data_IF_429520817361
#
_entry.id   IF_429520817361
#
_cell.length_a   1.000
_cell.length_b   1.000
_cell.length_c   1.000
_cell.angle_alpha   90.00
_cell.angle_beta   90.00
_cell.angle_gamma   90.00
#
_symmetry.space_group_name_H-M   'P 1'
#
loop_
_entity.id
_entity.type
_entity.pdbx_description
1 polymer ?
#
# COMPACT_ATOMS: atom_id res chain seq x y z
N UNK A 1 0.47 -10.46 13.81
CA UNK A 1 -0.14 -9.88 12.79
C UNK A 1 1.44 -9.12 12.91
N UNK A 2 1.85 -8.86 11.35
CA UNK A 2 2.25 -7.99 11.29
C UNK A 2 1.91 -6.64 10.42
N UNK A 3 2.41 -4.98 11.55
CA UNK A 3 2.11 -4.08 10.95
C UNK A 3 1.88 -3.54 9.66
N UNK A 4 2.77 -3.79 8.81
CA UNK A 4 3.17 -3.59 7.70
C UNK A 4 2.26 -4.43 6.76
N UNK A 5 1.51 -5.29 6.87
CA UNK A 5 0.39 -5.68 6.68
C UNK A 5 -1.05 -5.18 6.90
N UNK A 6 -1.07 -4.06 7.80
CA UNK A 6 -2.22 -3.45 7.78
C UNK A 6 -2.49 -1.82 7.39
N UNK A 7 -3.57 -1.49 6.58
CA UNK A 7 -3.73 -0.32 6.00
C UNK A 7 -5.26 0.03 6.80
N UNK A 8 -5.17 1.69 7.01
CA UNK A 8 -6.09 1.97 8.04
C UNK A 8 -6.85 2.85 6.55
N UNK A 9 -8.20 2.79 6.71
CA UNK A 9 -8.80 3.72 5.72
C UNK A 9 -10.05 4.33 6.74
N UNK A 10 -9.73 4.86 7.29
CA UNK A 10 -10.70 5.71 8.22
C UNK A 10 -11.67 4.22 9.51
N UNK A 11 -12.60 4.25 8.85
CA UNK A 11 -13.50 2.77 9.92
C UNK A 11 -12.69 1.39 9.40
N UNK A 12 -12.04 1.40 8.32
CA UNK A 12 -11.72 0.37 7.63
C UNK A 12 -10.48 -0.02 8.31
N UNK A 13 -10.33 -1.51 8.31
CA UNK A 13 -8.94 -1.87 8.40
C UNK A 13 -8.47 -2.67 6.96
N UNK A 14 -7.84 -2.86 6.26
CA UNK A 14 -7.75 -4.03 4.98
C UNK A 14 -6.48 -4.61 5.94
N UNK A 15 -6.18 -5.70 5.54
CA UNK A 15 -5.70 -6.58 6.39
C UNK A 15 -4.88 -7.63 5.42
N UNK A 16 -3.56 -7.51 4.80
CA UNK A 16 -3.07 -8.44 4.38
C UNK A 16 -3.16 -10.06 4.59
N UNK A 17 -3.89 -11.02 4.34
CA UNK A 17 -3.67 -12.23 4.73
C UNK A 17 -2.75 -13.19 3.79
N UNK A 18 -1.69 -13.37 4.62
CA UNK A 18 -0.63 -13.94 3.98
C UNK A 18 0.95 -14.63 4.52
N UNK A 19 2.20 -14.62 4.36
CA UNK A 19 2.97 -14.86 5.21
C UNK A 19 3.33 -14.74 6.57
N UNK A 20 3.24 -13.61 6.51
CA UNK A 20 3.59 -12.05 7.89
C UNK A 20 2.38 -12.16 8.83
N UNK A 21 1.21 -12.15 8.40
CA UNK A 21 -0.10 -12.18 9.03
C UNK A 21 -0.74 -13.39 8.77
N UNK A 22 -1.37 -14.27 9.52
CA UNK A 22 -2.09 -15.01 9.51
C UNK A 22 -3.82 -14.53 10.26
N UNK A 23 -5.03 -15.55 9.81
CA UNK A 23 -5.94 -15.32 10.36
C UNK A 23 -6.13 -14.91 11.74
N UNK A 24 -5.60 -16.03 12.53
CA UNK A 24 -5.49 -16.01 13.81
C UNK A 24 -4.96 -14.42 14.17
N UNK A 25 -3.87 -13.83 13.60
CA UNK A 25 -4.05 -12.65 13.71
C UNK A 25 -4.98 -11.17 13.31
N UNK A 26 -4.77 -11.60 12.34
CA UNK A 26 -6.67 -10.95 11.68
C UNK A 26 -8.00 -10.56 12.57
N UNK A 27 -8.38 -12.02 13.26
CA UNK A 27 -9.47 -12.41 14.14
C UNK A 27 -8.62 -11.12 15.87
N UNK A 28 -7.49 -11.22 16.31
CA UNK A 28 -6.63 -10.64 16.98
C UNK A 28 -7.64 -9.22 16.88
N UNK A 29 -7.16 -8.60 15.73
CA UNK A 29 -7.51 -7.31 15.31
C UNK A 29 -8.90 -6.99 15.53
N UNK A 30 -10.35 -7.55 14.80
CA UNK A 30 -11.11 -7.57 15.11
C UNK A 30 -11.31 -7.47 16.46
N UNK A 31 -11.02 -8.39 17.46
CA UNK A 31 -11.38 -8.44 19.21
C UNK A 31 -10.92 -7.21 19.41
N UNK A 32 -9.94 -6.25 19.43
CA UNK A 32 -8.94 -5.34 19.91
C UNK A 32 -9.55 -4.15 19.20
N UNK A 33 -9.73 -3.91 18.10
CA UNK A 33 -10.59 -3.23 17.47
C UNK A 33 -11.71 -2.74 17.12
N UNK A 34 -13.04 -3.06 18.16
CA UNK A 34 -14.50 -3.12 17.75
C UNK A 34 -14.85 -1.88 16.97
N UNK A 35 -14.96 -0.97 17.06
CA UNK A 35 -15.37 0.29 16.30
C UNK A 35 -14.59 0.52 14.82
N UNK A 36 -13.92 -0.52 14.28
CA UNK A 36 -13.57 -0.84 13.01
C UNK A 36 -13.54 -2.31 12.52
N UNK A 37 -13.99 -2.20 10.99
CA UNK A 37 -14.29 -3.19 10.54
C UNK A 37 -12.85 -4.23 9.75
N UNK A 38 -12.84 -5.10 10.00
CA UNK A 38 -11.42 -6.02 9.41
C UNK A 38 -11.41 -6.56 8.58
N UNK A 39 -11.00 -6.47 7.08
CA UNK A 39 -11.08 -7.00 6.42
C UNK A 39 -9.89 -7.41 5.90
N UNK A 40 -9.78 -9.02 5.68
CA UNK A 40 -8.98 -10.12 5.19
C UNK A 40 -8.81 -9.66 3.55
N UNK A 41 -7.47 -9.17 3.37
CA UNK A 41 -7.56 -9.55 1.65
C UNK A 41 -5.73 -10.03 1.47
N UNK A 42 -6.61 -10.95 -0.06
CA UNK A 42 -5.59 -11.73 -0.51
C UNK A 42 -4.91 -11.18 -1.87
N UNK A 43 -3.38 -11.29 -2.08
CA UNK A 43 -2.98 -10.87 -2.84
C UNK A 43 -2.01 -11.94 -3.72
N UNK A 44 -3.06 -12.78 -4.84
CA UNK A 44 -2.66 -14.03 -5.70
C UNK A 44 -1.08 -14.09 -6.31
N UNK A 45 -0.34 -14.62 -6.24
CA UNK A 45 0.79 -13.39 -7.25
C UNK A 45 2.14 -13.94 -6.80
N UNK A 46 3.42 -13.29 -7.37
CA UNK A 46 4.51 -12.91 -6.63
C UNK A 46 4.47 -13.04 -5.00
N UNK A 47 5.03 -13.64 -4.25
CA UNK A 47 5.34 -13.65 -3.04
C UNK A 47 5.89 -12.52 -2.58
N UNK A 48 6.53 -11.71 -3.16
CA UNK A 48 7.29 -10.19 -3.35
C UNK A 48 6.78 -9.29 -3.65
N UNK A 49 6.89 -7.90 -3.05
CA UNK A 49 7.07 -7.54 -1.86
C UNK A 49 5.79 -8.18 -1.38
N UNK A 50 6.57 -8.32 0.63
CA UNK A 50 5.81 -9.30 1.13
C UNK A 50 5.03 -8.60 1.77
N UNK A 51 4.86 -6.97 2.17
CA UNK A 51 3.74 -6.61 3.14
C UNK A 51 2.89 -5.87 1.86
N UNK A 52 1.30 -5.24 2.40
CA UNK A 52 0.80 -4.47 1.69
C UNK A 52 0.78 -3.21 0.73
N UNK A 53 1.88 -2.43 1.81
CA UNK A 53 2.35 -1.62 1.83
C UNK A 53 3.14 -0.66 0.39
N UNK A 54 3.66 -2.50 -0.07
CA UNK A 54 4.63 -2.11 -1.47
C UNK A 54 3.70 -2.81 -2.46
N UNK A 55 2.53 -3.43 -2.14
CA UNK A 55 1.69 -4.21 -3.39
C UNK A 55 0.30 -3.68 -3.36
N UNK A 56 -0.22 -2.57 -2.60
CA UNK A 56 -1.63 -2.10 -2.52
C UNK A 56 -1.32 -0.57 -1.42
N UNK A 57 -1.51 0.68 -2.12
CA UNK A 57 -1.09 2.11 -1.43
C UNK A 57 -2.49 2.85 -2.00
N UNK A 58 -2.89 3.54 -0.84
CA UNK A 58 -3.86 4.15 -1.12
C UNK A 58 -3.32 5.95 -1.48
N UNK A 59 -3.51 6.43 -2.36
CA UNK A 59 -2.46 7.68 -2.45
C UNK A 59 -3.46 8.82 -1.71
N UNK A 60 -5.06 8.71 -2.22
CA UNK A 60 -6.18 9.42 -1.47
C UNK A 60 -7.13 8.91 -1.33
N UNK A 61 -8.55 9.55 -0.76
CA UNK A 61 -9.89 8.96 -1.25
C UNK A 61 -10.45 8.57 -2.13
N UNK A 62 -10.74 7.60 -2.46
CA UNK A 62 -10.94 6.90 -4.13
C UNK A 62 -10.24 7.00 -4.95
N UNK A 63 -9.07 6.35 -4.69
CA UNK A 63 -8.14 6.18 -5.38
C UNK A 63 -6.91 5.38 -4.80
N UNK A 64 -6.48 4.23 -5.41
CA UNK A 64 -5.70 3.12 -5.24
C UNK A 64 -4.84 3.26 -6.26
N UNK A 65 -3.19 2.69 -5.96
CA UNK A 65 -2.16 2.21 -6.71
C UNK A 65 -2.23 0.47 -6.58
N UNK A 66 -2.28 -0.06 -7.20
CA UNK A 66 -2.15 -1.91 -7.26
C UNK A 66 -0.79 -2.40 -7.41
N UNK A 67 -0.15 -3.14 -6.90
CA UNK A 67 0.97 -3.70 -8.18
C UNK A 67 0.53 -5.02 -8.91
N UNK A 68 0.60 -4.78 -10.39
CA UNK A 68 -0.16 -5.55 -10.96
C UNK A 68 0.33 -6.84 -11.25
N UNK A 69 1.43 -7.87 -10.91
CA UNK A 69 1.46 -8.64 -10.76
C UNK A 69 0.92 -9.47 -9.24
N UNK A 70 0.31 -8.52 -8.52
CA UNK A 70 -0.52 -9.08 -7.23
C UNK A 70 -1.65 -8.49 -7.46
N UNK A 71 -2.66 -8.76 -8.38
CA UNK A 71 -3.77 -8.01 -7.88
C UNK A 71 -4.74 -8.36 -7.13
N UNK A 72 -5.65 -7.81 -6.45
CA UNK A 72 -6.67 -7.95 -5.81
C UNK A 72 -7.37 -9.19 -6.19
N UNK A 73 -8.29 -10.39 -5.99
CA UNK A 73 -9.38 -10.53 -6.41
C UNK A 73 -10.77 -10.03 -6.88
N UNK A 74 -11.30 -10.60 -7.85
CA UNK A 74 -12.69 -9.60 -8.52
C UNK A 74 -13.47 -9.52 -7.31
N UNK A 75 -13.60 -10.60 -6.37
CA UNK A 75 -14.54 -10.60 -5.68
C UNK A 75 -14.32 -9.70 -4.03
N UNK A 76 -13.51 -9.17 -3.82
CA UNK A 76 -12.55 -8.32 -2.49
C UNK A 76 -12.28 -7.11 -3.45
N UNK A 77 -12.20 -7.01 -4.58
CA UNK A 77 -12.26 -5.39 -5.63
C UNK A 77 -13.72 -4.69 -5.73
N UNK A 78 -14.84 -5.52 -4.93
CA UNK A 78 -16.18 -5.24 -5.06
C UNK A 78 -16.16 -3.92 -4.07
N UNK A 79 -15.68 -4.24 -3.15
CA UNK A 79 -15.87 -3.02 -1.91
C UNK A 79 -15.43 -2.34 -2.56
N UNK A 80 -14.20 -1.93 -3.00
CA UNK A 80 -13.60 -0.59 -3.49
C UNK A 80 -14.52 -0.23 -4.29
N UNK A 81 -14.70 -1.12 -5.26
CA UNK A 81 -16.11 -0.59 -6.56
C UNK A 81 -17.31 -0.10 -6.21
N UNK A 82 -18.11 -0.70 -4.98
CA UNK A 82 -19.19 -0.03 -4.63
C UNK A 82 -19.00 1.16 -4.01
N UNK A 83 -18.03 1.49 -3.39
CA UNK A 83 -17.85 2.94 -2.66
C UNK A 83 -16.71 3.54 -3.64
N UNK A 84 -17.19 3.96 -4.84
CA UNK A 84 -16.28 4.39 -5.92
C UNK A 84 -14.66 5.02 -5.78
N UNK A 85 -14.17 3.81 -5.54
CA UNK A 85 -12.84 3.50 -5.27
C UNK A 85 -12.16 3.06 -6.76
N UNK A 86 -11.36 4.12 -7.33
CA UNK A 86 -10.72 3.58 -8.60
C UNK A 86 -9.24 2.34 -7.93
N UNK A 87 -9.09 1.52 -8.91
CA UNK A 87 -7.95 0.80 -8.51
C UNK A 87 -7.06 1.09 -9.66
N UNK A 88 -5.80 1.34 -9.98
CA UNK A 88 -5.26 1.84 -10.96
C UNK A 88 -3.98 0.74 -10.94
N UNK A 89 -3.67 -0.11 -11.74
CA UNK A 89 -2.19 -0.67 -11.81
C UNK A 89 -0.97 0.40 -11.74
N UNK A 90 -0.06 0.09 -10.67
CA UNK A 90 1.25 1.15 -10.96
C UNK A 90 1.89 0.50 -11.63
N UNK A 91 2.69 1.75 -12.18
CA UNK A 91 3.61 1.89 -13.41
C UNK A 91 4.60 0.91 -13.47
N UNK A 92 5.27 0.15 -14.24
CA UNK A 92 6.33 -0.45 -14.19
C UNK A 92 7.52 0.26 -13.74
N UNK A 93 8.43 -1.13 -12.51
CA UNK A 93 9.70 -0.24 -12.07
C UNK A 93 10.52 0.54 -13.26
N UNK A 94 11.35 1.44 -12.40
CA UNK A 94 12.58 1.49 -13.56
C UNK A 94 13.69 1.31 -14.05
N UNK A 95 13.85 0.21 -12.41
CA UNK A 95 14.97 -0.95 -12.28
C UNK A 95 13.87 -2.15 -12.72
N UNK A 96 14.40 -2.91 -13.17
CA UNK A 96 14.03 -5.05 -13.77
C UNK A 96 15.01 -5.96 -13.33
N UNK A 97 16.06 -5.33 -12.16
CA UNK A 97 16.31 -6.08 -11.10
C UNK A 97 16.19 -5.59 -9.66
N UNK A 98 16.08 -6.49 -8.84
CA UNK A 98 15.50 -5.87 -7.42
C UNK A 98 17.33 -5.84 -6.75
N UNK A 99 17.10 -4.92 -6.00
CA UNK A 99 18.47 -4.38 -4.89
C UNK A 99 18.50 -5.74 -4.48
N UNK A 100 20.37 -5.92 -4.17
CA UNK A 100 21.24 -7.16 -3.85
C UNK A 100 20.68 -7.14 -2.12
N UNK A 101 21.08 -8.54 -1.73
CA UNK A 101 20.76 -8.45 -0.44
C UNK A 101 19.56 -9.05 0.45
N UNK A 102 18.40 -8.63 -0.18
CA UNK A 102 17.24 -9.37 0.57
C UNK A 102 15.67 -9.79 -0.27
N UNK A 103 14.63 -9.96 0.42
CA UNK A 103 13.96 -10.54 -0.11
C UNK A 103 12.92 -8.99 -0.39
N UNK A 104 13.96 -8.55 -1.84
CA UNK A 104 13.65 -7.41 -2.19
C UNK A 104 13.01 -7.64 -3.24
N UNK A 105 11.79 -7.22 -3.79
CA UNK A 105 11.14 -7.08 -5.37
C UNK A 105 11.60 -5.62 -5.71
N UNK A 106 11.67 -5.49 -7.09
CA UNK A 106 11.24 -4.57 -7.81
C UNK A 106 10.43 -3.55 -7.82
N UNK A 107 9.42 -4.16 -7.38
CA UNK A 107 8.22 -3.38 -6.84
C UNK A 107 8.21 -2.98 -5.36
N UNK A 108 9.27 -2.51 -5.15
CA UNK A 108 9.68 -1.59 -3.92
C UNK A 108 9.66 -0.46 -4.49
N UNK A 109 9.70 0.37 -6.13
CA UNK A 109 8.83 1.11 -6.26
C UNK A 109 7.38 1.96 -5.79
N UNK A 110 6.70 1.03 -5.21
CA UNK A 110 5.41 1.10 -4.58
C UNK A 110 5.83 1.52 -3.36
N UNK A 111 7.16 1.12 -2.48
CA UNK A 111 7.01 1.56 -1.55
C UNK A 111 7.40 3.40 -1.09
N UNK A 112 6.31 3.86 -1.82
CA UNK A 112 5.92 5.59 -1.42
C UNK A 112 5.54 5.79 -0.16
N UNK A 113 6.11 7.46 0.17
CA UNK A 113 5.28 7.87 1.38
C UNK A 113 4.39 8.74 1.23
N UNK A 114 3.08 8.44 1.18
CA UNK A 114 1.90 9.98 0.92
C UNK A 114 1.89 10.48 2.18
N UNK A 115 1.98 11.35 2.43
CA UNK A 115 2.17 12.94 3.00
C UNK A 115 1.07 13.26 3.32
N UNK A 116 0.15 13.51 2.07
CA UNK A 116 -1.10 13.92 2.45
C UNK A 116 -1.78 13.53 0.99
N UNK A 117 -3.13 14.34 1.11
CA UNK A 117 -4.11 13.66 -0.36
C UNK A 117 -3.39 14.20 -1.20
N UNK A 118 -2.33 15.16 -1.48
CA UNK A 118 -2.15 16.11 -2.99
C UNK A 118 -0.49 15.62 -2.61
N UNK A 119 -0.04 15.04 -1.66
CA UNK A 119 1.44 15.15 -1.82
C UNK A 119 1.94 13.81 -1.77
N UNK A 120 3.16 13.26 -2.13
CA UNK A 120 3.64 12.05 -2.23
C UNK A 120 4.79 12.11 -2.12
N UNK A 121 5.39 11.07 -1.84
CA UNK A 121 7.50 11.04 -1.93
C UNK A 121 7.76 9.78 -2.30
N UNK A 122 8.59 9.93 -3.45
CA UNK A 122 8.99 8.76 -4.53
C UNK A 122 9.93 8.59 -4.44
N UNK A 123 11.19 7.15 -4.19
CA UNK A 123 12.63 7.35 -4.87
C UNK A 123 12.63 7.84 -6.26
N UNK A 124 14.07 8.80 -6.11
CA UNK A 124 14.22 9.51 -7.64
C UNK A 124 14.54 9.28 -8.56
N UNK A 125 14.61 7.75 -8.52
CA UNK A 125 15.03 7.23 -9.83
C UNK A 125 13.96 5.89 -10.18
N UNK A 126 12.69 6.19 -9.53
CA UNK A 126 11.62 5.61 -9.91
C UNK A 126 11.06 6.76 -10.80
N UNK A 127 11.58 6.92 -11.96
CA UNK A 127 10.91 8.13 -12.70
C UNK A 127 9.28 7.31 -13.68
N UNK A 128 9.19 6.37 -13.98
CA UNK A 128 7.74 6.22 -14.26
C UNK A 128 6.94 5.94 -13.04
N UNK A 129 7.03 5.58 -12.09
CA UNK A 129 6.63 5.84 -10.90
C UNK A 129 5.49 7.69 -10.77
N UNK A 130 7.24 8.37 -10.84
CA UNK A 130 6.86 9.68 -10.47
C UNK A 130 6.30 10.66 -11.60
N UNK A 131 6.06 9.64 -12.20
CA UNK A 131 5.38 10.49 -13.77
C UNK A 131 3.95 10.03 -14.24
N UNK A 132 3.75 8.63 -13.33
CA UNK A 132 1.98 8.15 -12.76
C UNK A 132 1.61 8.94 -12.07
N UNK A 133 2.29 9.02 -10.82
CA UNK A 133 1.70 10.10 -9.83
C UNK A 133 1.19 11.27 -10.19
N UNK A 134 1.85 11.67 -10.53
CA UNK A 134 2.02 13.25 -11.45
C UNK A 134 0.94 13.32 -12.41
N UNK A 135 0.41 12.68 -13.17
CA UNK A 135 -0.63 12.49 -14.35
C UNK A 135 -1.71 12.08 -13.19
N UNK A 136 -2.02 11.45 -12.47
CA UNK A 136 -2.95 11.37 -11.46
C UNK A 136 -3.40 12.02 -10.17
N UNK A 137 -2.50 13.03 -10.63
CA UNK A 137 -2.90 14.67 -9.82
C UNK A 137 -1.99 15.22 -8.48
N UNK A 138 -0.83 13.66 -8.30
CA UNK A 138 -0.21 13.95 -7.29
C UNK A 138 0.87 15.04 -7.11
N UNK A 139 1.14 16.03 -6.45
CA UNK A 139 2.70 16.81 -6.02
C UNK A 139 3.77 15.30 -5.96
N UNK A 140 4.47 15.06 -6.61
CA UNK A 140 5.45 14.52 -6.17
C UNK A 140 6.57 14.61 -5.81
N UNK A 141 7.25 14.50 -4.91
CA UNK A 141 8.73 14.82 -3.69
C UNK A 141 9.82 13.79 -4.48
N UNK A 142 10.56 13.90 -4.96
CA UNK A 142 11.88 13.01 -5.16
C UNK A 142 12.92 12.75 -4.18
N UNK A 143 12.95 11.81 -3.77
CA UNK A 143 14.22 11.46 -2.78
C UNK A 143 14.65 10.69 -2.78
N UNK A 144 15.86 11.01 -2.88
CA UNK A 144 17.26 10.14 -3.09
C UNK A 144 17.30 9.23 -1.88
N UNK A 145 16.97 7.59 -2.22
CA UNK A 145 16.48 6.52 -1.20
C UNK A 145 17.13 5.71 -1.65
N UNK A 146 17.35 5.22 -2.50
CA UNK A 146 17.88 3.77 -3.61
C UNK A 146 18.49 3.02 -2.67
N UNK A 147 20.32 3.90 -2.21
CA UNK A 147 20.83 2.76 -1.23
C UNK A 147 20.60 1.99 0.22
N UNK A 148 18.84 2.92 0.79
CA UNK A 148 18.31 2.04 1.74
C UNK A 148 17.39 0.72 1.00
N UNK A 149 17.39 0.39 -0.15
CA UNK A 149 16.33 -0.73 -0.87
C UNK A 149 17.16 -1.98 -0.33
N UNK A 150 18.56 -2.42 -0.51
CA UNK A 150 19.01 -3.37 -0.14
C UNK A 150 19.06 -3.81 1.12
N UNK A 151 17.96 -3.24 2.18
CA UNK A 151 17.62 -3.49 3.86
C UNK A 151 16.31 -4.09 3.70
N UNK A 152 15.54 -3.99 2.09
CA UNK A 152 14.14 -4.35 2.23
C UNK A 152 13.22 -3.81 2.29
N UNK A 153 13.39 -2.17 2.11
CA UNK A 153 12.27 -1.72 2.20
C UNK A 153 12.23 -0.01 1.57
N UNK A 154 11.40 0.54 1.37
CA UNK A 154 11.75 1.44 0.69
C UNK A 154 11.43 3.01 1.57
N UNK A 155 10.91 4.27 1.08
CA UNK A 155 10.47 4.82 1.91
C UNK A 155 9.15 5.19 2.94
N UNK A 156 7.95 4.31 2.53
CA UNK A 156 7.06 4.25 3.78
C UNK A 156 7.88 2.83 4.61
N UNK A 157 8.89 1.95 4.50
CA UNK A 157 9.04 1.07 5.03
C UNK A 157 9.86 1.64 6.57
N UNK A 158 10.85 2.67 5.88
CA UNK A 158 11.75 3.89 6.35
C UNK A 158 10.93 4.82 7.74
N UNK A 159 9.40 4.71 7.53
CA UNK A 159 8.49 5.80 8.69
C UNK A 159 7.80 4.99 9.28
N UNK A 160 7.26 5.94 10.39
CA UNK A 160 6.36 5.47 11.05
C UNK A 160 5.13 6.90 11.78
N UNK A 161 4.17 6.86 11.68
CA UNK A 161 3.14 7.71 11.72
C UNK A 161 3.01 7.79 13.49
N UNK A 162 3.35 8.61 14.26
CA UNK A 162 3.69 9.16 15.50
C UNK A 162 1.94 9.62 15.50
N UNK A 163 1.54 10.49 14.68
CA UNK A 163 0.42 11.46 15.21
C UNK A 163 0.16 11.86 13.27
N UNK A 164 -1.10 11.59 13.02
CA UNK A 164 -1.42 12.05 11.48
C UNK A 164 -2.84 12.68 12.25
N UNK A 165 -3.08 14.11 11.76
CA UNK A 165 -4.35 14.72 11.97
C UNK A 165 -5.50 14.38 11.05
N UNK A 166 -6.59 13.80 11.42
CA UNK A 166 -8.03 13.48 10.18
C UNK A 166 -9.02 12.84 11.17
N UNK A 167 -10.20 12.81 10.65
CA UNK A 167 -11.46 11.88 11.10
C UNK A 167 -11.44 10.42 11.15
N UNK A 168 -12.21 9.80 11.88
CA UNK A 168 -12.21 8.03 11.45
C UNK A 168 -13.79 8.08 10.20
N UNK A 169 -13.39 8.73 9.47
CA UNK A 169 -14.52 8.82 8.01
C UNK A 169 -14.78 7.57 8.14
N UNK A 170 -16.26 7.39 7.06
CA UNK A 170 -16.48 6.18 6.54
C UNK A 170 -16.53 5.87 5.54
N UNK A 171 -15.65 5.57 4.92
CA UNK A 171 -15.03 5.53 3.33
C UNK A 171 -15.64 4.22 2.51
N UNK A 172 -16.68 3.16 2.71
CA UNK A 172 -16.96 2.22 2.71
C UNK A 172 -18.41 1.95 2.99
N UNK A 173 -19.73 2.83 3.05
CA UNK A 173 -20.71 2.84 3.40
C UNK A 173 -21.41 1.40 2.87
N UNK A 174 -21.36 1.40 1.87
CA UNK A 174 -21.60 0.33 0.95
C UNK A 174 -21.21 -1.05 1.22
N UNK A 175 -20.78 -2.00 1.91
CA UNK A 175 -20.98 -3.25 1.95
C UNK A 175 -21.03 -4.33 1.53
#
# INVERSE_FOLDING_TARGET
FDAADVMRFGKDLMVQHGFTTNLKGINWLRRHFPGHRVHALNFPGDPYPIHIDATFTALRPGLIINNPNRRLPKEQRKIFEKNDWKIVDAAQPAHNKPPPLCFSSVWLSMNILVIDPKTVCVEKSEVYQAEQLSKLGMEVVEVDFRDVYPFGGGLHCSTTDVYREGKCEDYFPNQ
#
